data_IF_797987984660
#
_entry.id   IF_797987984660
#
_cell.length_a   1.000
_cell.length_b   1.000
_cell.length_c   1.000
_cell.angle_alpha   90.00
_cell.angle_beta   90.00
_cell.angle_gamma   90.00
#
_symmetry.space_group_name_H-M   'P 1'
#
loop_
_entity.id
_entity.type
_entity.pdbx_description
1 polymer ?
#
# COMPACT_ATOMS: atom_id res chain seq x y z
N UNK A 1 -16.01 -8.38 -10.15
CA UNK A 1 -16.00 -7.29 -10.90
C UNK A 1 -16.17 -6.90 -12.37
N UNK A 2 -16.99 -6.47 -13.04
CA UNK A 2 -17.16 -6.35 -14.31
C UNK A 2 -16.19 -5.61 -15.26
N UNK A 3 -15.96 -5.15 -16.08
CA UNK A 3 -15.61 -4.02 -16.67
C UNK A 3 -15.72 -2.59 -16.18
N UNK A 4 -14.34 -1.69 -16.32
CA UNK A 4 -15.18 -0.39 -15.70
C UNK A 4 -15.12 -0.44 -14.70
N UNK A 5 -14.87 -1.57 -13.46
CA UNK A 5 -15.90 -1.78 -11.84
C UNK A 5 -14.51 -1.33 -10.88
N UNK A 6 -14.94 -0.32 -10.24
CA UNK A 6 -14.06 0.52 -9.20
C UNK A 6 -14.46 -0.47 -7.52
N UNK A 7 -13.34 -0.99 -7.02
CA UNK A 7 -13.45 -1.09 -5.54
C UNK A 7 -12.32 0.05 -4.92
N UNK A 8 -13.03 -0.47 -3.43
CA UNK A 8 -11.90 0.53 -2.25
C UNK A 8 -11.62 -0.49 -1.52
N UNK A 9 -10.59 -0.33 -1.37
CA UNK A 9 -9.26 -1.29 -0.31
C UNK A 9 -9.50 -0.13 1.02
N UNK A 10 -10.24 -0.94 2.23
CA UNK A 10 -10.26 -0.32 3.17
C UNK A 10 -9.35 -0.28 4.67
N UNK A 11 -8.65 -1.42 4.32
CA UNK A 11 -7.39 -1.59 5.24
C UNK A 11 -6.53 -3.06 4.79
N UNK A 12 -6.07 -3.60 5.52
CA UNK A 12 -5.52 -4.62 5.52
C UNK A 12 -6.40 -5.55 6.45
N UNK A 13 -6.67 -6.92 5.39
CA UNK A 13 -8.02 -7.68 5.28
C UNK A 13 -7.52 -8.72 6.27
N UNK A 14 -7.87 -9.04 7.73
CA UNK A 14 -7.46 -10.60 8.45
C UNK A 14 -8.97 -10.95 8.53
N UNK A 15 -9.91 -10.95 8.25
CA UNK A 15 -10.91 -11.96 7.79
C UNK A 15 -12.04 -11.08 6.64
N UNK A 16 -13.13 -12.06 6.44
CA UNK A 16 -14.31 -11.45 5.47
C UNK A 16 -15.02 -10.39 5.73
N UNK A 17 -15.09 -10.19 7.30
CA UNK A 17 -15.80 -9.17 7.61
C UNK A 17 -14.73 -8.06 8.28
N UNK A 18 -13.83 -7.91 8.78
CA UNK A 18 -12.42 -7.03 9.13
C UNK A 18 -11.65 -6.93 8.47
N UNK A 19 -11.15 -5.54 8.69
CA UNK A 19 -10.20 -4.90 8.26
C UNK A 19 -9.23 -3.82 9.22
N UNK A 20 -7.95 -3.50 8.99
CA UNK A 20 -7.23 -2.63 9.87
C UNK A 20 -7.08 -1.23 8.86
N UNK A 21 -7.40 -0.60 9.05
CA UNK A 21 -6.99 0.45 8.54
C UNK A 21 -5.50 1.20 8.00
N UNK A 22 -5.37 1.02 6.61
CA UNK A 22 -4.26 1.64 6.53
C UNK A 22 -3.66 3.08 7.22
N UNK A 23 -2.79 3.47 7.13
CA UNK A 23 -1.64 4.96 7.57
C UNK A 23 -0.52 5.00 7.15
N UNK A 24 0.07 6.14 6.37
CA UNK A 24 1.08 6.49 6.15
C UNK A 24 2.87 6.58 8.05
N UNK A 25 3.49 5.63 7.81
CA UNK A 25 4.33 5.38 8.85
C UNK A 25 5.79 5.31 8.56
N UNK A 26 6.66 5.44 9.37
CA UNK A 26 8.08 5.78 8.80
C UNK A 26 8.75 3.69 8.84
N UNK A 27 9.33 3.78 7.68
CA UNK A 27 9.91 2.18 7.77
C UNK A 27 10.04 1.18 9.51
N UNK A 28 10.41 1.79 10.35
CA UNK A 28 10.25 0.82 12.01
C UNK A 28 9.11 0.02 12.15
N UNK A 29 7.96 1.09 11.93
CA UNK A 29 6.22 0.61 12.53
C UNK A 29 5.58 0.37 11.50
N UNK A 30 5.93 -0.15 10.36
CA UNK A 30 5.33 -0.31 9.13
C UNK A 30 4.99 -1.62 9.25
N UNK A 31 3.96 -2.26 8.41
CA UNK A 31 3.21 -3.75 8.52
C UNK A 31 4.60 -4.70 8.16
N UNK A 32 5.21 -4.42 6.97
CA UNK A 32 6.36 -5.64 6.56
C UNK A 32 7.30 -6.04 7.41
N UNK A 33 7.78 -4.57 8.26
CA UNK A 33 8.90 -4.81 8.92
C UNK A 33 8.68 -5.56 10.58
N UNK A 34 7.56 -5.09 10.77
CA UNK A 34 6.92 -5.47 11.99
C UNK A 34 6.46 -7.02 12.06
N UNK A 35 5.89 -7.08 10.50
CA UNK A 35 5.44 -8.81 10.33
C UNK A 35 6.69 -9.72 9.98
N UNK A 36 7.30 -9.25 8.82
CA UNK A 36 8.40 -10.07 8.12
C UNK A 36 9.55 -9.96 8.27
N UNK A 37 9.91 -8.70 8.83
CA UNK A 37 11.22 -7.83 8.83
C UNK A 37 11.26 -7.40 7.09
N UNK A 38 10.66 -7.52 6.73
CA UNK A 38 11.42 -7.51 5.41
C UNK A 38 10.87 -5.96 4.67
N UNK A 39 11.87 -5.24 3.95
CA UNK A 39 12.23 -4.02 3.82
C UNK A 39 12.21 -3.82 2.38
N UNK A 40 12.50 -4.79 1.46
CA UNK A 40 12.50 -5.03 0.08
C UNK A 40 11.68 -4.85 -1.12
N UNK A 41 10.25 -4.56 -0.27
CA UNK A 41 8.80 -3.73 -1.04
C UNK A 41 8.47 -2.34 0.00
N UNK A 42 9.26 -1.55 0.54
CA UNK A 42 9.06 -0.57 0.84
C UNK A 42 8.14 0.37 0.24
N UNK A 43 7.08 1.46 0.54
CA UNK A 43 6.09 2.48 -0.06
C UNK A 43 5.88 1.57 -1.60
N UNK A 44 5.29 0.57 -1.24
CA UNK A 44 4.92 0.05 -2.87
C UNK A 44 3.42 -0.87 -3.13
N UNK A 45 2.53 -0.26 -3.67
CA UNK A 45 1.48 -1.05 -3.83
C UNK A 45 1.41 -1.53 -4.84
N UNK A 46 1.19 -3.18 -4.88
CA UNK A 46 1.30 -4.04 -6.15
C UNK A 46 0.36 -4.77 -6.63
N UNK A 47 -0.22 -4.06 -7.73
CA UNK A 47 -1.59 -4.79 -8.35
C UNK A 47 -1.42 -6.00 -9.01
N UNK A 48 -2.05 -7.52 -8.99
CA UNK A 48 -1.85 -7.92 -10.55
C UNK A 48 -3.41 -8.32 -10.58
N UNK A 49 -3.49 -8.49 -11.98
CA UNK A 49 -5.13 -8.45 -12.15
C UNK A 49 -5.12 -9.91 -13.21
N UNK A 50 -5.63 -10.85 -13.10
CA UNK A 50 -6.04 -12.29 -13.53
C UNK A 50 -7.07 -12.31 -14.26
N UNK A 51 -7.18 -12.54 -15.59
CA UNK A 51 -8.27 -12.93 -16.34
C UNK A 51 -8.96 -14.30 -15.99
N UNK A 52 -9.97 -14.80 -15.99
CA UNK A 52 -10.70 -15.90 -15.23
C UNK A 52 -10.16 -17.03 -16.67
N UNK A 53 -9.93 -18.03 -16.28
CA UNK A 53 -9.86 -18.91 -17.89
C UNK A 53 -11.07 -19.30 -17.89
N UNK A 54 -11.45 -18.93 -19.52
CA UNK A 54 -12.51 -19.65 -20.33
C UNK A 54 -12.39 -20.59 -20.07
N UNK A 55 -13.28 -21.88 -19.58
CA UNK A 55 -13.58 -23.21 -19.00
C UNK A 55 -13.79 -23.19 -20.72
N UNK A 56 -13.18 -24.08 -21.66
CA UNK A 56 -13.23 -24.85 -23.25
C UNK A 56 -14.88 -25.14 -22.83
N UNK A 57 -15.93 -24.55 -23.87
CA UNK A 57 -16.79 -25.22 -23.93
C UNK A 57 -16.73 -26.68 -24.58
N UNK A 58 -17.12 -27.55 -23.93
CA UNK A 58 -16.46 -29.12 -24.27
C UNK A 58 -18.28 -29.14 -25.36
N UNK A 59 -17.97 -28.58 -26.52
CA UNK A 59 -18.41 -29.36 -27.58
C UNK A 59 -17.67 -30.98 -27.24
N UNK A 60 -19.02 -31.24 -26.86
CA UNK A 60 -18.84 -32.91 -27.04
C UNK A 60 -18.40 -33.94 -28.41
N UNK A 61 -17.64 -33.91 -28.34
CA UNK A 61 -16.86 -35.11 -28.62
C UNK A 61 -15.61 -35.46 -28.25
N UNK A 62 -16.13 -37.13 -27.69
CA UNK A 62 -14.53 -37.78 -26.45
C UNK A 62 -13.43 -37.61 -26.67
N UNK A 63 -12.80 -36.54 -26.22
CA UNK A 63 -11.12 -37.04 -26.04
C UNK A 63 -10.74 -37.02 -24.50
N UNK A 64 -10.42 -38.03 -24.22
CA UNK A 64 -9.66 -38.06 -22.44
C UNK A 64 -8.41 -37.51 -22.90
N UNK A 65 -7.87 -36.83 -21.82
CA UNK A 65 -6.57 -36.64 -21.79
C UNK A 65 -6.15 -36.40 -20.08
N UNK A 66 -4.69 -36.98 -19.86
CA UNK A 66 -3.80 -37.12 -19.03
C UNK A 66 -3.09 -36.07 -18.59
N UNK A 67 -3.42 -36.04 -17.06
CA UNK A 67 -2.62 -34.99 -16.08
C UNK A 67 -1.39 -34.87 -16.24
N UNK A 68 -0.89 -34.16 -16.47
CA UNK A 68 0.65 -33.73 -15.78
C UNK A 68 0.66 -32.75 -14.60
N UNK A 69 0.72 -33.19 -13.43
CA UNK A 69 1.30 -31.80 -12.08
C UNK A 69 2.65 -30.92 -12.58
N UNK A 70 2.51 -29.94 -12.57
CA UNK A 70 3.97 -28.84 -12.11
C UNK A 70 3.74 -27.71 -11.23
N UNK A 71 5.01 -28.00 -10.13
CA UNK A 71 4.56 -27.38 -9.07
C UNK A 71 5.55 -26.02 -9.29
N UNK A 72 4.89 -24.72 -8.69
CA UNK A 72 5.58 -23.70 -8.67
C UNK A 72 6.84 -23.38 -7.97
N UNK A 73 7.64 -23.23 -8.34
CA UNK A 73 9.01 -22.85 -7.18
C UNK A 73 8.83 -21.47 -6.87
N UNK A 74 8.80 -22.01 -5.26
CA UNK A 74 9.31 -19.77 -4.33
C UNK A 74 10.44 -19.33 -4.76
N UNK A 75 9.76 -18.14 -4.95
CA UNK A 75 11.25 -16.91 -4.74
C UNK A 75 11.96 -16.75 -3.84
N UNK A 76 13.45 -16.82 -4.28
CA UNK A 76 14.01 -16.69 -2.45
C UNK A 76 14.01 -14.86 -2.57
N UNK A 77 13.92 -14.98 -1.17
CA UNK A 77 14.19 -13.35 -0.15
C UNK A 77 15.57 -13.34 -0.18
N UNK A 78 15.91 -12.17 -0.66
CA UNK A 78 17.24 -11.64 -0.74
C UNK A 78 17.55 -10.78 0.13
N UNK A 79 18.65 -11.13 1.14
CA UNK A 79 19.01 -10.29 2.12
C UNK A 79 19.92 -9.25 1.94
N UNK A 80 19.54 -7.95 3.13
CA UNK A 80 20.43 -6.85 3.41
C UNK A 80 21.50 -6.09 2.48
N UNK A 81 21.24 -4.57 2.56
CA UNK A 81 22.07 -3.67 3.37
C UNK A 81 21.19 -2.65 3.45
N UNK A 82 21.79 -1.96 4.87
CA UNK A 82 21.14 -1.20 5.33
C UNK A 82 21.70 0.12 4.90
N UNK A 83 21.22 1.26 4.44
CA UNK A 83 21.79 2.48 4.34
C UNK A 83 21.07 3.48 5.39
N UNK A 84 21.84 4.72 5.92
CA UNK A 84 20.81 4.91 7.04
C UNK A 84 20.00 6.00 6.54
N UNK A 85 19.65 6.62 4.86
CA UNK A 85 18.86 6.83 4.41
C UNK A 85 17.22 6.12 4.71
N UNK A 86 17.78 4.86 4.95
CA UNK A 86 16.31 3.69 5.13
C UNK A 86 15.40 4.15 6.16
N UNK A 87 15.45 4.78 6.95
CA UNK A 87 14.87 4.82 8.28
C UNK A 87 13.76 5.85 8.09
N UNK A 88 14.11 6.70 7.27
CA UNK A 88 12.64 7.78 6.83
C UNK A 88 11.82 7.05 5.50
N UNK A 89 11.99 5.60 5.12
CA UNK A 89 11.33 5.44 4.07
C UNK A 89 9.52 5.00 4.58
N UNK A 90 9.07 6.04 3.44
CA UNK A 90 7.75 5.78 3.41
C UNK A 90 7.01 4.17 3.77
N UNK A 91 6.16 3.79 4.61
CA UNK A 91 5.64 2.73 4.80
C UNK A 91 4.26 2.49 5.23
N UNK A 92 3.33 1.46 5.87
CA UNK A 92 2.16 1.62 5.60
C UNK A 92 2.06 0.41 7.19
N UNK A 93 1.21 1.44 8.09
CA UNK A 93 1.17 0.68 9.07
C UNK A 93 -0.12 0.16 9.05
N UNK A 94 -0.39 -0.79 10.46
CA UNK A 94 -1.20 -1.59 10.61
C UNK A 94 -2.83 -0.97 11.81
N UNK A 95 -3.22 -0.37 11.24
CA UNK A 95 -4.23 1.08 11.68
C UNK A 95 -5.49 0.13 12.68
N UNK A 96 -6.16 1.20 13.45
CA UNK A 96 -7.24 0.49 13.78
C UNK A 96 -8.11 -0.31 13.58
N UNK A 97 -8.83 -1.36 13.84
CA UNK A 97 -10.14 -2.42 13.64
C UNK A 97 -11.19 -2.06 12.68
N UNK A 98 -11.89 -2.19 11.71
CA UNK A 98 -12.92 -1.85 11.13
C UNK A 98 -14.06 -2.60 10.45
N UNK A 99 -15.20 -2.67 10.47
CA UNK A 99 -16.09 -3.95 9.68
C UNK A 99 -15.85 -3.03 8.19
N UNK A 100 -15.71 -3.94 7.25
CA UNK A 100 -15.88 -4.39 6.17
C UNK A 100 -16.28 -5.77 5.27
N UNK A 101 -17.60 -5.71 5.02
CA UNK A 101 -17.68 -7.17 4.35
C UNK A 101 -17.18 -7.38 3.08
N UNK A 102 -16.74 -8.54 2.62
CA UNK A 102 -16.43 -9.16 1.65
C UNK A 102 -16.49 -10.91 1.62
N UNK A 103 -17.11 -11.18 0.21
CA UNK A 103 -17.74 -12.48 0.00
C UNK A 103 -16.81 -13.37 -0.86
N UNK A 104 -16.14 -14.64 -0.59
CA UNK A 104 -15.35 -15.61 -1.40
C UNK A 104 -15.57 -15.46 -2.58
N UNK A 105 -15.80 -15.22 -3.92
CA UNK A 105 -16.10 -16.33 -5.13
C UNK A 105 -15.50 -17.42 -5.31
N UNK A 106 -16.09 -18.07 -6.34
CA UNK A 106 -15.29 -18.73 -7.16
C UNK A 106 -14.62 -18.24 -8.64
N UNK A 107 -13.30 -18.56 -8.67
CA UNK A 107 -12.51 -18.03 -9.87
C UNK A 107 -11.32 -18.52 -9.88
N UNK A 108 -11.15 -19.18 -11.28
CA UNK A 108 -9.89 -19.89 -11.66
C UNK A 108 -8.44 -18.72 -12.29
N UNK A 109 -7.93 -18.51 -11.78
CA UNK A 109 -7.47 -17.83 -12.61
C UNK A 109 -6.02 -18.19 -13.73
N UNK A 110 -6.35 -17.32 -14.24
CA UNK A 110 -4.76 -17.79 -16.16
C UNK A 110 -3.31 -18.02 -14.79
N UNK A 111 -2.62 -18.38 -15.42
CA UNK A 111 -1.21 -19.01 -14.99
C UNK A 111 -0.87 -17.44 -14.57
N UNK A 112 -0.59 -16.57 -15.52
CA UNK A 112 -0.05 -15.29 -15.76
C UNK A 112 -1.01 -14.18 -15.55
N UNK A 113 -0.74 -13.37 -14.66
CA UNK A 113 -1.53 -12.48 -14.91
C UNK A 113 -0.93 -11.42 -15.99
N UNK A 114 -2.75 -11.08 -16.57
CA UNK A 114 -2.35 -9.85 -17.85
C UNK A 114 -2.02 -8.82 -17.84
N UNK A 115 -2.18 -8.47 -16.33
CA UNK A 115 -1.52 -6.97 -16.25
C UNK A 115 -1.02 -7.27 -14.77
N UNK A 116 0.29 -6.16 -14.53
CA UNK A 116 1.03 -6.11 -13.04
C UNK A 116 1.26 -4.35 -13.17
N UNK A 117 0.31 -3.75 -11.85
CA UNK A 117 1.10 -2.45 -11.87
C UNK A 117 1.28 -2.29 -10.41
N UNK A 118 2.44 -1.11 -10.32
CA UNK A 118 3.13 -1.25 -9.23
C UNK A 118 2.91 0.37 -8.82
N UNK A 119 2.45 0.73 -7.56
CA UNK A 119 2.95 2.34 -7.32
C UNK A 119 3.80 2.18 -6.46
N UNK A 120 4.71 3.26 -6.96
CA UNK A 120 5.33 3.90 -5.56
C UNK A 120 4.97 4.93 -4.96
N UNK A 121 5.05 5.05 -3.54
CA UNK A 121 4.92 6.48 -2.94
C UNK A 121 5.44 6.65 -2.28
N UNK A 122 6.02 7.94 -1.66
CA UNK A 122 7.27 8.50 -0.89
C UNK A 122 6.45 9.60 0.35
N UNK A 123 7.09 10.07 0.94
CA UNK A 123 6.92 11.69 1.64
C UNK A 123 6.73 12.56 0.70
N UNK A 124 5.98 13.68 0.62
CA UNK A 124 5.93 14.82 -0.20
C UNK A 124 6.92 15.23 0.31
N UNK A 125 7.94 15.48 0.61
CA UNK A 125 9.41 16.12 0.65
C UNK A 125 9.87 15.35 -0.01
N UNK A 126 10.35 13.81 0.05
CA UNK A 126 10.87 13.23 -0.91
C UNK A 126 10.62 13.15 -2.04
N UNK A 127 9.27 12.64 -2.23
CA UNK A 127 8.47 13.56 -4.25
C UNK A 127 9.29 15.09 -4.57
N UNK A 128 9.27 15.88 -3.71
CA UNK A 128 9.82 17.25 -3.73
C UNK A 128 11.31 17.01 -4.45
N UNK A 129 12.28 16.90 -3.51
CA UNK A 129 13.70 16.38 -3.49
C UNK A 129 13.80 15.67 -4.67
N UNK A 130 13.58 14.31 -4.85
CA UNK A 130 13.52 13.75 -6.46
C UNK A 130 12.79 14.40 -7.56
N UNK A 131 12.44 15.82 -7.54
CA UNK A 131 11.75 16.53 -8.52
C UNK A 131 10.60 15.60 -9.75
N UNK A 132 9.90 14.73 -8.61
CA UNK A 132 8.68 14.08 -9.39
C UNK A 132 7.33 15.30 -9.07
N UNK A 133 7.21 16.02 -7.78
CA UNK A 133 6.56 16.73 -7.69
C UNK A 133 6.95 18.25 -7.76
N UNK A 134 6.51 19.18 -8.24
CA UNK A 134 6.64 20.52 -8.19
C UNK A 134 6.44 21.13 -7.08
N UNK A 135 7.62 21.22 -5.98
CA UNK A 135 7.06 22.14 -5.12
C UNK A 135 7.57 23.14 -5.36
N UNK A 136 6.70 24.59 -5.15
CA UNK A 136 6.60 25.54 -5.21
C UNK A 136 7.37 25.90 -3.84
N UNK A 137 8.57 26.60 -3.17
CA UNK A 137 8.94 27.19 -2.19
C UNK A 137 8.18 28.24 -1.86
N UNK A 138 7.24 28.15 -0.85
CA UNK A 138 6.34 29.55 -1.26
C UNK A 138 4.67 29.04 -1.21
N UNK A 139 3.80 29.27 0.04
CA UNK A 139 3.77 29.87 1.20
C UNK A 139 4.19 29.31 2.26
N UNK A 140 4.95 29.81 3.08
CA UNK A 140 5.00 29.42 4.53
C UNK A 140 3.30 30.03 5.29
N UNK A 141 2.61 29.36 5.32
CA UNK A 141 1.34 29.13 5.99
C UNK A 141 1.34 29.61 7.52
N UNK A 142 1.19 30.78 8.15
CA UNK A 142 1.73 30.89 9.81
C UNK A 142 1.36 29.79 10.41
N UNK A 143 0.05 28.40 10.24
CA UNK A 143 0.26 27.87 10.79
C UNK A 143 1.56 26.30 10.90
N UNK A 144 2.45 26.74 10.08
CA UNK A 144 3.12 25.73 10.27
C UNK A 144 4.93 26.45 10.76
N UNK A 145 4.56 27.72 11.00
CA UNK A 145 6.20 28.60 11.17
C UNK A 145 6.63 27.85 12.76
N UNK A 146 7.63 27.45 12.85
CA UNK A 146 8.72 26.48 13.63
C UNK A 146 8.58 27.26 15.37
N UNK A 147 7.30 28.31 15.08
CA UNK A 147 7.72 28.57 16.70
C UNK A 147 6.60 28.02 17.43
N UNK A 148 7.00 27.51 18.66
CA UNK A 148 6.57 26.31 19.59
C UNK A 148 5.27 26.87 20.45
N UNK A 149 4.49 27.68 19.57
CA UNK A 149 2.85 28.32 20.10
C UNK A 149 2.59 29.64 19.50
N UNK A 150 1.07 29.43 19.28
CA UNK A 150 0.57 30.52 18.16
C UNK A 150 0.59 31.83 19.21
N UNK A 151 1.03 32.94 17.68
CA UNK A 151 0.44 34.16 18.31
C UNK A 151 -0.34 34.62 19.15
N UNK A 152 -0.43 35.79 20.35
CA UNK A 152 -1.54 36.12 20.51
C UNK A 152 -2.51 37.08 18.93
N UNK A 153 -3.43 36.84 19.26
CA UNK A 153 -4.34 38.09 18.50
C UNK A 153 -4.12 39.79 19.04
N UNK A 154 -4.16 40.54 17.65
CA UNK A 154 -4.35 41.87 18.88
C UNK A 154 -4.97 42.45 19.91
N UNK A 155 -4.30 42.86 20.74
CA UNK A 155 -4.90 43.06 21.42
C UNK A 155 -5.05 42.72 23.06
N UNK A 156 -4.58 41.10 22.74
CA UNK A 156 -4.27 40.58 24.18
C UNK A 156 -2.58 40.49 24.48
N UNK A 157 -2.24 40.51 25.68
CA UNK A 157 -1.13 40.74 26.31
C UNK A 157 -0.90 39.10 26.99
N UNK A 158 0.40 38.87 27.20
CA UNK A 158 1.05 37.94 27.63
C UNK A 158 0.82 37.97 29.68
N UNK A 159 0.32 37.44 30.41
CA UNK A 159 0.35 37.99 31.75
C UNK A 159 2.02 37.22 31.78
N UNK A 160 2.94 37.93 32.06
CA UNK A 160 3.85 37.92 33.17
C UNK A 160 3.99 38.07 34.17
N UNK A 161 3.77 36.83 35.23
CA UNK A 161 3.85 36.69 36.52
C UNK A 161 4.74 37.00 37.13
N UNK A 162 4.69 37.75 38.22
CA UNK A 162 6.02 38.13 39.29
C UNK A 162 7.01 36.77 39.44
#
# INVERSE_FOLDING_TARGET
MGPHGRTRLEGWRTDLDTVHRFYFTDKGDSYSIRTFNDSSAMGVITVAAFREKKRPEILSDGYTFKESKRRAPAAPSAGEKSSKYEEDTAGTGFGNRRHSSAVKVEFEPERDPFKKLLVKYEWHDTLCEKGILKCVRGEKNRLWDDDEYAPFPPGYWEYKGQ
#
